data_IF_296416068416
#
_entry.id   IF_296416068416
#
_cell.length_a   1.000
_cell.length_b   1.000
_cell.length_c   1.000
_cell.angle_alpha   90.00
_cell.angle_beta   90.00
_cell.angle_gamma   90.00
#
_symmetry.space_group_name_H-M   'P 1'
#
loop_
_entity.id
_entity.type
_entity.pdbx_description
1 polymer ?
#
# COMPACT_ATOMS: atom_id res chain seq x y z
N UNK A 1 -26.44 21.48 69.07
CA UNK A 1 -25.55 21.43 70.41
C UNK A 1 -24.11 21.45 69.67
N UNK A 2 -23.21 22.16 69.23
CA UNK A 2 -22.46 23.03 70.05
C UNK A 2 -21.18 22.90 69.37
N UNK A 3 -20.83 24.07 68.41
CA UNK A 3 -19.56 25.56 69.28
C UNK A 3 -18.27 25.37 69.29
N UNK A 4 -17.62 25.63 68.61
CA UNK A 4 -16.76 27.02 68.62
C UNK A 4 -15.88 26.84 68.04
N UNK A 5 -15.27 27.55 67.38
CA UNK A 5 -14.82 29.24 67.30
C UNK A 5 -13.11 29.60 66.96
N UNK A 6 -13.00 30.29 66.56
CA UNK A 6 -12.12 31.51 66.52
C UNK A 6 -10.40 31.11 66.07
N UNK A 7 -9.72 31.70 65.45
CA UNK A 7 -9.00 33.33 65.38
C UNK A 7 -7.68 33.13 64.87
N UNK A 8 -7.62 34.31 63.58
CA UNK A 8 -7.04 35.36 63.69
C UNK A 8 -5.65 35.55 64.19
N UNK A 9 -4.84 36.38 63.22
CA UNK A 9 -3.91 36.99 63.39
C UNK A 9 -2.71 37.84 61.38
N UNK A 10 -3.39 38.38 61.69
CA UNK A 10 -2.76 39.84 60.80
C UNK A 10 -1.20 40.05 61.24
N UNK A 11 -0.43 40.16 60.24
CA UNK A 11 0.22 41.86 60.37
C UNK A 11 1.25 41.74 59.48
N UNK A 12 1.19 43.08 58.72
CA UNK A 12 1.80 43.79 57.52
C UNK A 12 3.39 43.90 58.71
N UNK A 13 4.41 43.95 56.90
CA UNK A 13 5.17 45.18 57.23
C UNK A 13 6.28 45.10 55.82
N UNK A 14 5.81 46.10 54.95
CA UNK A 14 7.08 46.44 54.10
C UNK A 14 7.39 48.05 54.82
N UNK A 15 8.59 48.80 54.83
CA UNK A 15 9.97 48.58 53.26
C UNK A 15 11.08 48.83 53.07
N UNK A 16 11.95 48.46 52.28
CA UNK A 16 13.56 49.09 52.68
C UNK A 16 13.76 49.18 51.31
N UNK A 17 14.04 50.30 50.64
CA UNK A 17 14.74 51.10 49.64
C UNK A 17 16.04 51.27 50.50
N UNK A 18 17.09 50.79 48.98
CA UNK A 18 18.40 51.50 49.24
C UNK A 18 19.56 51.11 47.83
N UNK A 19 18.97 52.81 47.30
CA UNK A 19 19.79 52.71 46.35
C UNK A 19 21.50 52.25 46.59
N UNK A 20 22.38 52.06 45.46
CA UNK A 20 23.56 52.23 45.43
C UNK A 20 24.20 52.31 43.71
N UNK A 21 24.69 53.19 42.99
CA UNK A 21 25.46 53.15 42.02
C UNK A 21 26.66 52.74 42.32
N UNK A 22 26.84 52.24 40.78
CA UNK A 22 28.80 51.93 41.18
C UNK A 22 29.03 51.36 39.42
N UNK A 23 29.82 52.01 38.74
CA UNK A 23 29.97 52.11 37.34
C UNK A 23 31.04 51.08 37.37
N UNK A 24 31.40 50.18 36.59
CA UNK A 24 32.89 49.61 35.67
C UNK A 24 32.06 49.17 34.43
N UNK A 25 32.39 49.21 33.23
CA UNK A 25 32.92 48.98 31.96
C UNK A 25 33.84 47.42 31.65
N UNK A 26 32.86 46.80 30.96
CA UNK A 26 33.66 45.32 30.57
C UNK A 26 33.19 45.09 29.65
N UNK A 27 33.10 45.66 28.07
CA UNK A 27 32.92 44.36 26.61
C UNK A 27 33.49 43.50 26.44
N UNK A 28 32.95 42.07 27.09
CA UNK A 28 33.05 40.88 26.82
C UNK A 28 31.97 40.89 25.57
N UNK A 29 32.36 40.84 24.10
CA UNK A 29 31.96 40.47 22.90
C UNK A 29 31.25 39.13 23.27
N UNK A 30 30.16 38.75 22.87
CA UNK A 30 28.96 37.61 23.08
C UNK A 30 29.09 37.44 21.65
N UNK A 31 29.93 36.65 20.82
CA UNK A 31 29.85 36.01 19.78
C UNK A 31 28.38 35.42 19.85
N UNK A 32 27.68 35.97 18.97
CA UNK A 32 26.42 34.98 18.77
C UNK A 32 26.47 33.47 18.73
N UNK A 33 26.09 32.71 19.13
CA UNK A 33 25.87 31.19 18.40
C UNK A 33 25.30 31.18 17.28
N UNK A 34 26.31 30.27 16.25
CA UNK A 34 25.83 30.51 14.90
C UNK A 34 24.95 29.98 15.10
N UNK A 35 24.03 30.78 13.70
CA UNK A 35 22.46 30.36 13.31
C UNK A 35 22.52 29.23 12.43
N UNK A 36 22.09 28.14 13.51
CA UNK A 36 21.73 26.77 12.72
C UNK A 36 20.88 27.37 11.83
N UNK A 37 21.30 26.71 10.40
CA UNK A 37 20.08 27.48 9.48
C UNK A 37 18.91 26.38 9.76
N UNK A 38 18.12 27.65 10.21
CA UNK A 38 16.42 26.29 10.48
C UNK A 38 16.30 25.54 9.20
N UNK A 39 16.60 24.34 9.22
CA UNK A 39 16.09 23.77 7.75
C UNK A 39 14.54 23.67 7.84
N UNK A 40 14.12 24.57 6.56
CA UNK A 40 12.71 24.56 6.57
C UNK A 40 11.70 23.07 6.68
N UNK A 41 11.11 23.02 7.82
CA UNK A 41 10.78 22.28 7.87
C UNK A 41 9.32 21.92 6.52
N UNK A 42 9.41 20.88 5.94
CA UNK A 42 8.52 20.92 5.02
C UNK A 42 6.72 20.60 5.49
N UNK A 43 5.77 20.94 4.95
CA UNK A 43 4.41 20.86 5.54
C UNK A 43 3.88 19.57 5.49
N UNK A 44 3.70 18.56 6.50
CA UNK A 44 3.19 17.16 6.37
C UNK A 44 2.90 17.20 4.97
N UNK A 45 1.90 17.76 4.57
CA UNK A 45 1.51 16.88 3.11
C UNK A 45 2.63 16.92 1.97
N UNK A 46 3.12 17.78 1.68
CA UNK A 46 4.43 17.53 1.13
C UNK A 46 5.30 16.13 1.40
N UNK A 47 5.41 15.80 2.92
CA UNK A 47 6.05 14.63 3.20
C UNK A 47 5.20 13.66 2.75
N UNK A 48 3.90 13.43 2.73
CA UNK A 48 2.94 12.62 2.15
C UNK A 48 3.06 12.56 0.91
N UNK A 49 3.09 12.97 0.31
CA UNK A 49 3.16 12.93 -1.11
C UNK A 49 4.13 12.62 -1.66
N UNK A 50 5.67 12.66 -0.72
CA UNK A 50 6.97 12.04 -1.39
C UNK A 50 6.82 10.75 -1.33
N UNK A 51 6.25 10.62 0.40
CA UNK A 51 5.54 9.35 0.52
C UNK A 51 4.90 8.61 -0.60
N UNK A 52 3.54 8.70 -0.85
CA UNK A 52 3.49 8.63 -1.94
C UNK A 52 3.85 7.58 -3.00
N UNK A 53 5.09 8.19 -3.76
CA UNK A 53 5.91 7.24 -4.35
C UNK A 53 6.02 5.77 -4.35
N UNK A 54 6.08 5.74 -2.87
CA UNK A 54 6.56 4.28 -2.54
C UNK A 54 5.10 2.97 -2.84
N UNK A 55 3.88 3.23 -2.78
CA UNK A 55 2.64 3.17 -3.10
C UNK A 55 2.80 2.72 -5.02
N UNK A 56 3.31 4.19 -5.24
CA UNK A 56 3.12 4.47 -6.81
C UNK A 56 4.26 3.10 -7.42
N UNK A 57 5.48 3.16 -6.91
CA UNK A 57 6.64 2.72 -7.62
C UNK A 57 6.25 0.56 -7.53
N UNK A 58 6.39 0.62 -5.88
CA UNK A 58 5.78 -0.66 -5.56
C UNK A 58 4.70 -1.66 -5.98
N UNK A 59 3.05 -0.94 -5.81
CA UNK A 59 1.85 -1.32 -6.81
C UNK A 59 2.08 -1.11 -7.84
N UNK A 60 2.14 0.03 -8.18
CA UNK A 60 1.47 0.50 -9.86
C UNK A 60 2.26 0.44 -10.81
N UNK A 61 4.02 0.50 -10.75
CA UNK A 61 4.77 -0.01 -11.78
C UNK A 61 5.33 -1.30 -11.44
N UNK A 62 5.42 -1.44 -10.54
CA UNK A 62 6.52 -2.67 -10.10
C UNK A 62 5.36 -3.94 -10.36
N UNK A 63 4.72 -3.98 -9.79
CA UNK A 63 2.99 -4.67 -9.55
C UNK A 63 1.47 -4.82 -11.27
N UNK A 64 1.44 -3.41 -10.83
CA UNK A 64 0.28 -3.67 -11.93
C UNK A 64 0.67 -3.18 -13.23
N UNK A 65 1.96 -2.30 -13.89
CA UNK A 65 2.70 -2.56 -14.99
C UNK A 65 2.55 -3.83 -15.97
N UNK A 66 2.93 -5.04 -14.93
CA UNK A 66 3.21 -6.18 -15.51
C UNK A 66 1.68 -6.51 -16.66
N UNK A 67 0.66 -6.11 -16.40
CA UNK A 67 -0.36 -7.02 -17.19
C UNK A 67 -0.37 -6.03 -18.35
N UNK A 68 -0.53 -5.00 -18.99
CA UNK A 68 -0.46 -4.25 -20.25
C UNK A 68 0.92 -4.88 -20.90
N UNK A 69 2.16 -4.96 -20.24
CA UNK A 69 3.17 -5.41 -21.02
C UNK A 69 3.29 -7.10 -21.09
N UNK A 70 2.55 -7.95 -20.46
CA UNK A 70 2.00 -9.27 -20.24
C UNK A 70 1.96 -10.02 -21.94
N UNK A 71 0.71 -9.61 -22.43
CA UNK A 71 0.42 -10.09 -23.75
C UNK A 71 1.46 -9.62 -24.85
N UNK A 72 2.51 -8.70 -24.77
CA UNK A 72 3.86 -8.43 -26.04
C UNK A 72 4.81 -9.31 -25.32
N UNK A 73 5.10 -9.93 -23.71
CA UNK A 73 6.41 -10.37 -23.10
C UNK A 73 5.64 -11.58 -23.82
N UNK A 74 4.34 -12.27 -23.21
CA UNK A 74 4.46 -13.58 -23.91
C UNK A 74 4.29 -14.25 -25.35
N UNK A 75 4.15 -13.14 -26.07
CA UNK A 75 4.79 -13.49 -27.23
C UNK A 75 5.86 -13.56 -27.97
N UNK A 76 6.85 -12.52 -27.51
CA UNK A 76 7.91 -12.51 -27.91
C UNK A 76 9.01 -13.68 -27.07
N UNK A 77 8.66 -13.74 -26.20
CA UNK A 77 9.42 -14.94 -25.17
C UNK A 77 8.84 -16.42 -25.02
N UNK A 78 7.80 -16.51 -26.14
CA UNK A 78 6.77 -18.09 -26.21
C UNK A 78 6.56 -18.35 -25.08
N UNK A 79 6.08 -17.45 -24.25
CA UNK A 79 5.84 -17.95 -22.66
C UNK A 79 3.72 -18.73 -22.74
N UNK A 80 3.71 -19.92 -21.89
CA UNK A 80 2.37 -20.09 -21.86
C UNK A 80 1.85 -19.25 -20.76
N UNK A 81 0.36 -19.14 -20.17
CA UNK A 81 -0.04 -18.48 -19.07
C UNK A 81 0.40 -18.60 -17.51
N UNK A 82 0.93 -20.11 -17.38
CA UNK A 82 1.64 -20.55 -16.08
C UNK A 82 3.08 -19.56 -16.07
N UNK A 83 3.57 -19.38 -17.18
CA UNK A 83 4.91 -18.81 -16.93
C UNK A 83 4.74 -17.51 -16.86
N UNK A 84 3.75 -17.10 -17.62
CA UNK A 84 3.11 -15.16 -17.22
C UNK A 84 2.55 -15.21 -15.52
N UNK A 85 2.10 -16.13 -15.66
CA UNK A 85 1.30 -16.23 -14.09
C UNK A 85 3.03 -16.26 -12.99
N UNK A 86 3.61 -17.52 -13.32
CA UNK A 86 4.61 -17.84 -12.51
C UNK A 86 6.00 -16.43 -12.18
N UNK A 87 5.51 -15.28 -13.05
CA UNK A 87 6.10 -13.81 -13.16
C UNK A 87 5.62 -13.21 -11.92
N UNK A 88 4.07 -13.34 -11.52
CA UNK A 88 3.40 -12.76 -11.02
C UNK A 88 3.78 -13.33 -9.55
N UNK A 89 3.64 -14.47 -9.34
CA UNK A 89 3.76 -15.04 -8.30
C UNK A 89 4.87 -14.98 -7.68
N UNK A 90 6.20 -14.55 -8.22
CA UNK A 90 8.11 -14.43 -8.21
C UNK A 90 7.67 -12.89 -7.00
N UNK A 91 6.82 -11.77 -7.62
CA UNK A 91 6.74 -10.88 -7.51
C UNK A 91 5.87 -11.02 -5.94
N UNK A 92 4.76 -11.85 -5.87
CA UNK A 92 4.00 -11.64 -4.89
C UNK A 92 5.10 -12.70 -3.60
N UNK A 93 5.57 -13.43 -3.92
CA UNK A 93 6.30 -14.21 -2.92
C UNK A 93 7.65 -13.12 -2.11
N UNK A 94 8.28 -12.43 -2.91
CA UNK A 94 9.03 -11.27 -2.96
C UNK A 94 8.76 -10.13 -1.86
N UNK A 95 6.96 -10.20 -2.25
CA UNK A 95 6.54 -8.69 -1.26
C UNK A 95 5.88 -9.63 -0.07
N UNK A 96 5.79 -10.76 -0.10
CA UNK A 96 5.45 -11.52 1.52
C UNK A 96 6.79 -11.26 2.26
N UNK A 97 7.83 -11.90 1.56
CA UNK A 97 9.35 -11.99 1.94
C UNK A 97 9.78 -10.22 2.71
N UNK A 98 10.23 -9.59 1.65
CA UNK A 98 10.06 -7.85 2.20
C UNK A 98 8.83 -7.62 3.09
N UNK A 99 7.51 -7.71 3.15
CA UNK A 99 7.19 -7.22 4.32
C UNK A 99 7.29 -7.88 5.74
N UNK A 100 7.79 -9.22 5.50
CA UNK A 100 8.17 -10.22 7.02
C UNK A 100 9.42 -9.70 7.88
N UNK A 101 10.60 -8.52 6.53
CA UNK A 101 11.95 -8.05 7.06
C UNK A 101 11.57 -7.12 7.44
N UNK A 102 10.80 -6.21 6.91
CA UNK A 102 10.83 -3.84 6.47
C UNK A 102 11.10 -3.46 7.93
N UNK A 103 10.55 -3.92 9.09
CA UNK A 103 10.51 -4.34 10.39
C UNK A 103 11.92 -4.32 11.23
N UNK A 104 12.88 -5.37 10.75
CA UNK A 104 13.76 -6.07 10.89
C UNK A 104 14.89 -4.63 9.76
N UNK A 105 14.14 -4.40 8.79
CA UNK A 105 15.32 -3.56 8.08
C UNK A 105 15.08 -2.30 8.82
N UNK A 106 14.12 -1.81 9.31
CA UNK A 106 13.80 -0.25 9.46
C UNK A 106 14.79 -0.20 10.87
N UNK A 107 14.43 -1.14 11.87
CA UNK A 107 15.39 -1.20 12.81
C UNK A 107 16.92 -1.21 12.99
N UNK A 108 17.72 -1.54 11.63
CA UNK A 108 18.80 -1.49 11.53
C UNK A 108 19.26 -0.30 10.59
N UNK A 109 18.77 0.06 10.08
CA UNK A 109 19.17 1.22 8.88
C UNK A 109 18.71 2.40 9.13
N UNK A 110 17.19 2.60 9.79
CA UNK A 110 16.29 3.34 9.71
C UNK A 110 14.91 3.69 8.51
N UNK A 111 13.88 3.66 9.24
CA UNK A 111 12.71 3.78 8.45
C UNK A 111 13.16 4.07 6.70
N UNK A 112 13.39 5.98 7.00
CA UNK A 112 13.96 6.51 5.95
C UNK A 112 15.14 6.21 5.13
N UNK A 113 15.82 5.56 5.39
CA UNK A 113 16.88 4.79 4.91
C UNK A 113 16.46 3.58 4.05
N UNK A 114 15.28 2.96 4.64
CA UNK A 114 14.87 1.65 4.47
C UNK A 114 13.85 1.95 3.37
N UNK A 115 13.13 2.90 3.29
CA UNK A 115 12.20 3.51 2.34
C UNK A 115 12.94 4.28 0.68
N UNK A 116 13.81 4.88 1.17
CA UNK A 116 14.52 5.53 0.00
C UNK A 116 15.63 3.91 -1.00
N UNK A 117 16.45 3.36 0.06
CA UNK A 117 17.03 2.64 -0.72
C UNK A 117 16.02 1.15 -1.48
N UNK A 118 14.57 0.82 -0.54
CA UNK A 118 14.40 0.35 -0.95
C UNK A 118 13.63 0.75 -2.70
N UNK A 119 13.20 2.12 -2.73
CA UNK A 119 12.93 1.90 -3.59
C UNK A 119 13.48 2.19 -5.00
N UNK A 120 14.73 2.82 -5.04
CA UNK A 120 15.82 2.54 -5.83
C UNK A 120 16.34 1.26 -6.10
N UNK A 121 15.83 0.12 -5.31
CA UNK A 121 16.41 -1.39 -5.66
C UNK A 121 15.35 -1.68 -6.38
N UNK A 122 13.72 -1.34 -5.79
CA UNK A 122 12.85 -1.50 -6.54
C UNK A 122 12.76 -1.18 -8.17
N UNK A 123 13.11 0.08 -8.24
CA UNK A 123 13.54 1.00 -9.27
C UNK A 123 14.30 0.14 -10.30
N UNK A 124 15.34 0.05 -9.98
CA UNK A 124 16.63 -0.81 -10.60
C UNK A 124 16.13 -2.58 -11.23
N UNK A 125 15.52 -3.13 -10.26
CA UNK A 125 15.16 -4.46 -10.77
C UNK A 125 13.53 -4.24 -11.81
N UNK A 126 13.20 -3.25 -11.95
CA UNK A 126 11.62 -2.94 -12.68
C UNK A 126 12.96 -2.71 -14.19
N UNK A 127 13.58 -1.85 -13.83
CA UNK A 127 14.26 -1.02 -14.70
C UNK A 127 14.94 -2.38 -15.81
N UNK A 128 15.64 -3.14 -15.15
CA UNK A 128 16.49 -4.72 -15.44
C UNK A 128 15.95 -5.44 -15.40
N UNK A 129 14.74 -5.57 -15.54
CA UNK A 129 13.65 -6.66 -16.20
C UNK A 129 13.78 -6.07 -17.71
N UNK A 130 13.64 -4.80 -18.54
CA UNK A 130 14.21 -4.78 -19.42
C UNK A 130 15.08 -4.70 -20.27
N UNK A 131 16.10 -5.18 -19.44
CA UNK A 131 17.43 -6.06 -20.25
C UNK A 131 17.46 -7.46 -20.36
N UNK A 132 16.88 -8.10 -19.97
CA UNK A 132 17.36 -9.53 -20.40
C UNK A 132 15.78 -10.16 -20.85
N UNK A 133 16.03 -11.11 -21.29
CA UNK A 133 15.02 -12.34 -21.94
C UNK A 133 15.33 -13.60 -21.13
N UNK A 134 15.80 -13.75 -20.46
CA UNK A 134 16.07 -15.16 -19.89
C UNK A 134 15.14 -15.17 -18.50
N UNK A 135 14.08 -16.19 -18.61
CA UNK A 135 13.44 -16.74 -18.05
C UNK A 135 13.42 -16.68 -16.23
N UNK A 136 14.70 -17.06 -15.98
CA UNK A 136 14.84 -17.20 -14.57
C UNK A 136 15.71 -15.55 -14.11
N UNK A 137 16.29 -14.93 -14.71
CA UNK A 137 16.68 -13.19 -14.14
C UNK A 137 15.18 -12.51 -13.99
N UNK A 138 14.78 -12.78 -15.08
CA UNK A 138 13.40 -12.09 -14.78
C UNK A 138 12.57 -12.35 -14.02
N UNK A 139 12.73 -13.87 -13.16
CA UNK A 139 11.75 -13.87 -11.88
C UNK A 139 12.75 -13.51 -10.94
N UNK A 140 13.65 -13.70 -10.99
CA UNK A 140 14.23 -12.86 -9.62
C UNK A 140 14.14 -11.57 -9.58
N UNK A 141 14.32 -10.80 -10.65
CA UNK A 141 14.49 -9.48 -10.89
C UNK A 141 12.93 -9.08 -10.20
N UNK A 142 11.50 -9.67 -10.79
CA UNK A 142 10.60 -9.91 -10.28
C UNK A 142 10.18 -9.78 -8.92
N UNK A 143 10.52 -11.03 -8.06
CA UNK A 143 11.51 -11.11 -6.67
C UNK A 143 11.79 -10.60 -6.20
N UNK A 144 12.79 -9.95 -6.59
CA UNK A 144 13.50 -8.49 -5.65
C UNK A 144 12.91 -7.54 -6.18
N UNK A 145 12.36 -6.84 -7.18
CA UNK A 145 11.30 -5.85 -6.98
C UNK A 145 9.71 -5.93 -6.09
N UNK A 146 9.59 -7.33 -6.10
CA UNK A 146 8.40 -7.48 -4.30
C UNK A 146 8.74 -7.59 -3.34
N UNK A 147 10.14 -7.71 -2.84
CA UNK A 147 10.62 -7.76 -1.93
C UNK A 147 11.14 -6.22 -1.47
N UNK A 148 11.82 -5.46 -2.49
CA UNK A 148 12.46 -4.29 -2.00
C UNK A 148 10.98 -3.42 -2.02
N UNK A 149 9.50 -3.20 -2.98
CA UNK A 149 8.58 -3.06 -3.53
C UNK A 149 7.68 -2.68 -1.63
N UNK A 150 7.59 -4.55 -1.01
CA UNK A 150 7.41 -4.36 0.25
C UNK A 150 8.13 -3.93 1.34
N UNK A 151 8.74 -3.51 1.36
CA UNK A 151 9.86 -2.65 2.07
C UNK A 151 9.71 -1.56 2.74
N UNK A 152 9.73 -0.93 1.15
CA UNK A 152 9.23 0.84 0.80
C UNK A 152 7.99 1.06 1.24
N UNK A 153 7.13 0.12 1.30
CA UNK A 153 5.60 0.40 1.10
C UNK A 153 5.36 -0.16 2.87
N UNK A 154 5.75 -0.88 3.39
CA UNK A 154 6.11 -0.74 5.23
C UNK A 154 6.51 0.53 5.89
N UNK A 155 7.77 0.65 5.23
CA UNK A 155 8.35 1.42 5.84
C UNK A 155 8.00 2.71 5.76
N UNK A 156 7.23 3.22 4.59
CA UNK A 156 6.08 4.58 4.00
C UNK A 156 5.30 4.52 4.64
N UNK A 157 3.97 3.61 4.95
CA UNK A 157 2.68 3.93 5.84
C UNK A 157 3.25 4.28 7.43
N UNK A 158 4.55 3.45 7.96
CA UNK A 158 4.88 4.14 9.06
C UNK A 158 5.45 5.57 9.26
N UNK A 159 6.36 5.83 8.28
CA UNK A 159 6.39 7.22 8.22
C UNK A 159 4.89 7.82 7.85
N UNK A 160 4.25 8.12 7.15
CA UNK A 160 2.91 8.11 6.85
C UNK A 160 2.13 8.37 8.22
N UNK A 161 2.20 7.54 8.99
CA UNK A 161 1.42 7.31 10.20
C UNK A 161 2.20 8.33 11.13
N UNK A 162 3.17 8.39 11.21
CA UNK A 162 4.08 9.51 12.39
C UNK A 162 4.10 10.88 11.50
N UNK A 163 4.32 11.17 10.61
CA UNK A 163 3.75 12.40 10.07
C UNK A 163 2.52 12.59 10.11
N UNK A 164 1.76 12.16 10.12
CA UNK A 164 0.28 12.39 10.43
C UNK A 164 0.26 12.86 12.27
N UNK A 165 0.95 11.96 13.13
CA UNK A 165 0.15 12.44 14.40
C UNK A 165 1.01 13.72 14.79
N UNK A 166 1.99 14.37 14.28
CA UNK A 166 2.38 15.56 14.48
C UNK A 166 1.61 16.90 14.40
N UNK A 167 0.35 16.34 13.69
CA UNK A 167 -0.57 17.45 13.39
C UNK A 167 -2.21 17.05 14.13
N UNK A 168 -2.75 17.60 14.10
CA UNK A 168 -3.89 17.64 14.27
C UNK A 168 -5.19 15.73 13.97
N UNK A 169 -4.99 15.00 15.04
CA UNK A 169 -5.95 13.85 15.20
C UNK A 169 -6.90 13.83 13.83
N UNK A 170 -7.58 14.79 13.65
CA UNK A 170 -8.54 14.36 12.29
C UNK A 170 -7.93 14.44 11.16
N UNK A 171 -6.86 14.84 10.95
CA UNK A 171 -6.31 14.92 9.64
C UNK A 171 -5.38 12.84 9.23
N UNK A 172 -5.49 12.68 10.29
CA UNK A 172 -4.45 11.54 9.81
C UNK A 172 -4.60 10.14 8.80
N UNK A 173 -6.33 10.05 8.85
CA UNK A 173 -7.25 9.30 7.80
C UNK A 173 -6.74 10.11 6.23
N UNK A 174 -7.10 11.34 6.36
CA UNK A 174 -6.46 11.67 5.02
C UNK A 174 -5.12 11.20 4.56
N UNK A 175 -4.19 12.11 5.36
CA UNK A 175 -2.73 11.85 4.76
C UNK A 175 -2.72 10.21 4.50
N UNK A 176 -3.44 9.18 5.50
CA UNK A 176 -2.82 7.78 4.71
C UNK A 176 -3.80 7.66 3.66
N UNK A 177 -4.83 8.21 3.26
CA UNK A 177 -5.53 8.32 1.81
C UNK A 177 -4.61 8.53 0.76
N UNK A 178 -4.39 9.49 0.97
CA UNK A 178 -3.33 10.41 0.04
C UNK A 178 -2.11 9.31 -0.26
N UNK A 179 -1.60 8.59 0.98
CA UNK A 179 -0.42 7.80 0.69
C UNK A 179 -0.67 6.84 -0.28
N UNK A 180 -1.80 6.17 0.17
CA UNK A 180 -2.58 4.76 -0.38
C UNK A 180 -3.30 4.93 -1.78
N UNK A 181 -3.29 6.13 -2.06
CA UNK A 181 -3.96 6.67 -3.48
C UNK A 181 -2.64 7.13 -4.27
N UNK A 182 -1.16 7.10 -4.05
CA UNK A 182 0.13 6.85 -5.09
C UNK A 182 0.01 5.72 -5.18
N UNK A 183 -0.56 4.62 -5.03
CA UNK A 183 -1.12 3.33 -5.91
C UNK A 183 -1.70 3.52 -7.17
N UNK A 184 -2.63 4.19 -7.28
CA UNK A 184 -3.88 4.65 -8.28
C UNK A 184 -3.22 5.82 -9.23
N UNK A 185 -2.32 6.61 -9.05
CA UNK A 185 -1.51 7.24 -9.71
C UNK A 185 -0.21 6.64 -10.06
N UNK A 186 0.47 5.78 -9.71
CA UNK A 186 1.00 4.95 -10.50
C UNK A 186 0.72 4.01 -11.44
N UNK A 187 -0.23 3.31 -11.27
CA UNK A 187 -1.61 2.61 -12.36
C UNK A 187 -1.60 3.62 -13.00
N UNK A 188 -1.81 4.77 -13.09
CA UNK A 188 -2.35 5.33 -13.95
C UNK A 188 -1.23 6.13 -14.99
N UNK A 189 -0.11 6.07 -14.61
CA UNK A 189 0.93 6.40 -14.90
C UNK A 189 1.73 5.86 -16.04
N UNK A 190 1.70 4.39 -15.32
CA UNK A 190 1.89 2.91 -15.92
C UNK A 190 0.85 3.08 -17.05
N UNK A 191 -0.08 3.19 -17.07
CA UNK A 191 -1.35 3.11 -18.45
C UNK A 191 -1.00 3.58 -19.32
N UNK A 192 -0.45 5.47 -18.82
CA UNK A 192 -0.39 6.29 -20.16
C UNK A 192 1.15 6.13 -20.86
N UNK A 193 2.58 5.61 -19.95
CA UNK A 193 3.48 5.56 -20.73
C UNK A 193 3.44 4.00 -20.96
N UNK A 194 3.18 2.62 -20.75
CA UNK A 194 3.49 1.58 -21.51
C UNK A 194 2.88 1.47 -22.65
N UNK A 195 1.63 1.74 -23.42
CA UNK A 195 1.26 1.20 -24.41
C UNK A 195 1.73 1.92 -25.21
N UNK A 196 2.07 3.31 -25.38
CA UNK A 196 3.40 4.75 -26.18
C UNK A 196 4.66 3.84 -26.25
N UNK A 197 4.60 3.25 -25.75
CA UNK A 197 6.39 3.04 -25.74
C UNK A 197 6.27 1.15 -26.25
N UNK A 198 5.16 0.56 -25.93
CA UNK A 198 5.22 -0.89 -26.74
C UNK A 198 5.03 -1.10 -28.14
N UNK A 199 4.70 0.51 -28.93
CA UNK A 199 4.61 0.31 -30.62
C UNK A 199 6.23 0.63 -31.20
N UNK A 200 6.66 0.90 -29.81
CA UNK A 200 8.26 1.86 -30.53
C UNK A 200 9.23 1.05 -29.93
N UNK A 201 9.40 0.51 -28.89
CA UNK A 201 10.67 -0.31 -28.34
C UNK A 201 10.44 -1.56 -27.32
N UNK A 202 8.84 -1.86 -27.98
CA UNK A 202 8.39 -3.17 -27.03
C UNK A 202 8.37 -3.42 -25.81
N UNK A 203 7.94 -4.37 -25.22
CA UNK A 203 8.30 -4.51 -23.79
C UNK A 203 9.29 -4.39 -22.77
N UNK A 204 10.23 -4.43 -23.85
CA UNK A 204 11.76 -3.96 -22.77
C UNK A 204 11.91 -2.63 -22.71
N UNK A 205 11.43 -1.22 -23.35
CA UNK A 205 11.25 -0.31 -23.46
C UNK A 205 10.15 0.06 -22.35
N UNK A 206 9.22 -0.34 -22.34
CA UNK A 206 8.11 -0.30 -21.50
C UNK A 206 8.52 -0.62 -19.61
N UNK A 207 9.60 -1.66 -19.87
CA UNK A 207 10.05 -2.09 -18.45
C UNK A 207 11.48 -0.68 -17.99
N UNK A 208 11.70 -0.08 -19.15
CA UNK A 208 13.13 0.63 -19.06
C UNK A 208 12.62 2.17 -18.26
N UNK A 209 11.61 2.24 -19.30
CA UNK A 209 10.74 3.67 -18.94
C UNK A 209 10.23 3.92 -17.62
N UNK A 210 9.72 2.45 -17.18
CA UNK A 210 8.99 2.30 -16.09
C UNK A 210 10.06 2.10 -14.78
N UNK A 211 11.15 1.76 -15.09
CA UNK A 211 12.65 1.57 -13.90
C UNK A 211 13.04 3.28 -13.82
N UNK A 212 12.73 4.15 -15.37
CA UNK A 212 13.73 4.71 -15.07
C UNK A 212 12.39 6.44 -14.60
N UNK A 213 11.34 6.12 -14.62
CA UNK A 213 10.40 6.86 -13.96
C UNK A 213 10.60 6.48 -12.21
N UNK A 214 10.46 5.11 -12.07
CA UNK A 214 10.70 4.87 -10.54
C UNK A 214 11.84 5.31 -10.06
N UNK A 215 12.93 5.36 -10.86
CA UNK A 215 14.20 6.00 -9.97
C UNK A 215 14.00 7.55 -10.02
N UNK A 216 13.48 8.16 -10.80
CA UNK A 216 13.30 9.51 -10.99
C UNK A 216 11.95 9.88 -9.69
N UNK A 217 10.96 8.98 -9.35
CA UNK A 217 10.31 9.16 -8.23
C UNK A 217 10.90 9.08 -7.01
N UNK A 218 11.99 7.92 -6.80
CA UNK A 218 12.82 7.75 -5.85
C UNK A 218 13.45 8.37 -5.32
N UNK A 219 13.68 9.45 -6.24
CA UNK A 219 14.87 10.52 -5.79
C UNK A 219 14.00 11.34 -5.16
N UNK A 220 12.84 12.08 -6.06
CA UNK A 220 12.28 12.98 -5.63
C UNK A 220 11.67 13.09 -4.05
N UNK A 221 11.05 11.33 -3.92
CA UNK A 221 10.74 10.84 -2.88
C UNK A 221 11.58 11.09 -1.70
N UNK A 222 13.17 10.73 -1.78
CA UNK A 222 14.10 10.85 -1.10
C UNK A 222 14.73 12.26 -0.99
N UNK A 223 14.14 13.13 -1.87
CA UNK A 223 14.90 14.27 -1.63
C UNK A 223 13.88 15.44 -0.39
N UNK A 224 12.38 14.90 -0.51
CA UNK A 224 11.67 15.30 0.44
C UNK A 224 11.71 14.64 1.55
N UNK A 225 11.90 13.11 1.96
CA UNK A 225 12.57 12.65 3.11
C UNK A 225 13.31 13.77 4.16
N UNK A 226 14.85 13.59 2.96
CA UNK A 226 15.84 14.53 3.67
C UNK A 226 15.73 15.76 4.64
N UNK A 227 14.47 16.07 4.76
CA UNK A 227 13.81 17.66 5.09
C UNK A 227 13.26 17.08 6.54
N UNK A 228 12.95 16.33 6.56
CA UNK A 228 11.84 15.64 7.76
C UNK A 228 12.65 14.90 8.38
N UNK A 229 12.48 15.03 10.49
CA UNK A 229 12.60 14.49 11.27
C UNK A 229 12.48 13.04 11.25
N UNK A 230 13.54 11.73 11.97
CA UNK A 230 13.24 10.42 11.61
C UNK A 230 12.49 10.35 13.14
N UNK A 231 11.64 9.34 12.70
CA UNK A 231 10.31 9.04 14.01
C UNK A 231 10.63 8.29 14.34
N UNK A 232 10.85 8.62 16.21
CA UNK A 232 11.30 7.63 17.22
C UNK A 232 10.85 6.41 17.47
N UNK A 233 11.58 5.18 16.99
CA UNK A 233 11.18 3.67 16.76
C UNK A 233 10.66 3.04 18.13
N UNK A 234 9.24 2.90 17.79
CA UNK A 234 8.63 2.38 19.20
C UNK A 234 8.60 0.86 18.93
N UNK A 235 9.52 0.47 20.16
CA UNK A 235 9.35 -1.46 19.84
C UNK A 235 8.07 -1.85 20.73
N UNK A 236 7.03 -2.47 19.95
CA UNK A 236 6.01 -2.84 20.21
C UNK A 236 6.01 -4.37 20.17
N UNK A 237 6.54 -5.13 21.39
CA UNK A 237 7.09 -6.96 21.41
C UNK A 237 6.40 -7.36 22.36
N UNK A 238 5.35 -7.10 22.25
CA UNK A 238 4.43 -7.90 22.90
C UNK A 238 3.99 -9.00 22.59
N UNK A 239 3.97 -10.44 22.96
CA UNK A 239 3.34 -11.84 23.03
C UNK A 239 1.89 -11.96 23.11
N UNK A 240 0.92 -12.06 22.61
CA UNK A 240 0.06 -12.26 22.89
C UNK A 240 -1.47 -10.96 22.39
N UNK A 241 -2.83 -10.99 22.77
CA UNK A 241 -3.56 -9.87 22.41
C UNK A 241 -4.26 -10.09 21.38
N UNK A 242 -4.16 -11.19 20.39
CA UNK A 242 -4.93 -11.57 19.24
C UNK A 242 -5.50 -12.97 19.14
N UNK A 243 -6.49 -13.18 18.46
CA UNK A 243 -6.77 -14.57 18.44
C UNK A 243 -6.80 -14.92 17.02
N UNK A 244 -5.84 -16.25 16.67
CA UNK A 244 -5.77 -16.30 15.33
C UNK A 244 -7.27 -17.26 14.81
N UNK A 245 -7.62 -17.95 16.04
CA UNK A 245 -9.18 -18.77 16.01
C UNK A 245 -10.41 -17.72 15.76
N UNK A 246 -10.26 -16.89 16.53
CA UNK A 246 -11.52 -15.55 16.45
C UNK A 246 -11.54 -14.94 15.22
N UNK A 247 -9.83 -14.65 13.89
CA UNK A 247 -9.70 -14.31 13.37
C UNK A 247 -9.77 -15.48 11.50
N UNK A 248 -10.14 -16.46 12.53
CA UNK A 248 -9.91 -17.67 10.89
C UNK A 248 -10.54 -17.19 9.50
N UNK A 249 -12.06 -16.60 9.89
CA UNK A 249 -12.96 -16.07 8.57
C UNK A 249 -11.79 -14.80 8.38
N UNK A 250 -11.17 -13.90 8.35
CA UNK A 250 -10.63 -12.93 7.89
C UNK A 250 -9.38 -13.19 6.84
N UNK A 251 -8.50 -14.34 8.22
CA UNK A 251 -7.31 -14.52 7.28
C UNK A 251 -7.62 -15.17 5.83
N UNK A 252 -8.95 -16.12 6.29
CA UNK A 252 -8.95 -16.88 5.08
C UNK A 252 -9.87 -16.58 3.71
N UNK A 253 -10.85 -15.43 4.23
CA UNK A 253 -11.32 -14.68 3.04
C UNK A 253 -9.96 -13.70 2.57
N UNK A 254 -9.21 -13.49 3.24
CA UNK A 254 -7.74 -12.50 2.97
C UNK A 254 -6.80 -13.06 1.94
N UNK A 255 -6.66 -14.36 2.79
CA UNK A 255 -6.05 -15.29 1.32
C UNK A 255 -6.68 -15.52 -0.45
N UNK A 256 -7.81 -15.26 0.07
CA UNK A 256 -8.98 -16.17 -1.12
C UNK A 256 -9.00 -14.40 -1.91
N UNK A 257 -9.11 -13.50 -0.99
CA UNK A 257 -9.28 -12.26 -2.13
C UNK A 257 -7.65 -12.26 -2.36
N UNK A 258 -6.61 -12.19 -1.93
CA UNK A 258 -5.30 -11.91 -2.54
C UNK A 258 -5.35 -12.98 -3.73
N UNK A 259 -6.15 -14.36 -4.05
CA UNK A 259 -5.84 -15.42 -4.73
C UNK A 259 -6.43 -14.74 -6.01
N UNK A 260 -7.63 -14.17 -6.02
CA UNK A 260 -8.75 -14.21 -7.05
C UNK A 260 -8.52 -12.33 -7.59
N UNK A 261 -7.60 -11.37 -6.66
CA UNK A 261 -7.72 -10.09 -7.21
C UNK A 261 -6.67 -10.42 -8.08
N UNK A 262 -5.67 -11.31 -7.73
CA UNK A 262 -4.31 -10.55 -8.50
C UNK A 262 -4.37 -11.79 -9.86
N UNK A 263 -4.97 -12.41 -9.95
CA UNK A 263 -5.30 -13.54 -10.98
C UNK A 263 -5.75 -12.45 -11.88
N UNK A 264 -6.87 -11.96 -11.67
CA UNK A 264 -8.00 -11.11 -12.54
C UNK A 264 -6.80 -9.64 -12.67
N UNK A 265 -6.05 -9.21 -11.92
CA UNK A 265 -5.06 -7.96 -11.98
C UNK A 265 -3.40 -8.47 -13.17
N UNK A 266 -3.31 -9.72 -13.06
CA UNK A 266 -1.92 -10.32 -14.10
C UNK A 266 -3.18 -10.55 -15.67
N UNK A 267 -4.26 -11.16 -15.56
CA UNK A 267 -5.03 -11.55 -17.17
C UNK A 267 -5.91 -10.97 -17.60
N UNK A 268 -6.17 -10.13 -17.21
CA UNK A 268 -7.27 -8.84 -17.82
C UNK A 268 -6.85 -8.50 -18.85
N UNK A 269 -5.85 -8.10 -19.21
CA UNK A 269 -5.09 -7.39 -20.31
C UNK A 269 -5.28 -8.25 -21.14
N UNK A 270 -4.59 -9.55 -21.32
CA UNK A 270 -4.53 -10.84 -22.37
C UNK A 270 -5.64 -10.76 -22.86
N UNK A 271 -6.87 -10.69 -22.06
CA UNK A 271 -8.07 -11.75 -21.97
C UNK A 271 -9.48 -10.32 -22.80
N UNK A 272 -8.67 -9.15 -22.41
CA UNK A 272 -9.64 -8.30 -23.64
C UNK A 272 -9.18 -7.77 -24.65
N UNK A 273 -7.85 -7.91 -24.81
CA UNK A 273 -7.23 -8.26 -26.37
C UNK A 273 -7.78 -9.47 -26.83
N UNK A 274 -7.29 -11.01 -26.49
CA UNK A 274 -7.56 -11.39 -26.93
C UNK A 274 -9.14 -11.92 -27.53
N UNK A 275 -9.88 -11.68 -26.38
CA UNK A 275 -11.44 -12.38 -26.64
C UNK A 275 -12.72 -11.09 -26.96
N UNK A 276 -12.52 -9.75 -26.34
CA UNK A 276 -12.64 -8.46 -26.54
C UNK A 276 -12.48 -7.49 -27.72
N UNK A 277 -11.22 -8.29 -28.31
CA UNK A 277 -10.53 -6.77 -29.44
C UNK A 277 -9.93 -5.92 -29.47
N UNK A 278 -9.85 -5.71 -28.10
CA UNK A 278 -9.60 -3.83 -27.74
C UNK A 278 -8.22 -3.42 -28.64
N UNK A 279 -7.95 -2.50 -28.83
CA UNK A 279 -6.70 -1.63 -28.94
C UNK A 279 -6.05 -1.17 -28.05
N UNK A 280 -4.67 -0.66 -28.16
CA UNK A 280 -4.10 -0.55 -27.44
C UNK A 280 -4.41 1.10 -26.70
N UNK A 281 -5.22 2.15 -27.57
CA UNK A 281 -6.04 2.97 -26.91
C UNK A 281 -7.00 2.47 -25.91
N UNK A 282 -7.77 1.66 -26.14
CA UNK A 282 -8.67 1.24 -25.41
C UNK A 282 -8.46 0.06 -23.94
N UNK A 283 -7.18 -0.44 -24.10
CA UNK A 283 -6.31 -0.53 -23.35
C UNK A 283 -5.90 0.47 -22.15
N UNK A 284 -5.56 1.20 -22.78
CA UNK A 284 -5.11 2.71 -21.82
C UNK A 284 -6.07 3.30 -21.07
N UNK A 285 -7.37 3.40 -21.63
CA UNK A 285 -8.16 3.75 -21.18
C UNK A 285 -8.90 3.05 -20.12
N UNK A 286 -8.90 1.58 -20.02
CA UNK A 286 -9.68 0.68 -19.15
C UNK A 286 -8.40 0.75 -17.98
N UNK A 287 -7.31 0.95 -18.06
CA UNK A 287 -5.81 0.66 -17.33
C UNK A 287 -6.18 2.26 -16.16
N UNK A 288 -5.78 3.25 -17.04
CA UNK A 288 -5.65 4.92 -17.08
C UNK A 288 -7.58 4.97 -15.68
N UNK A 289 -8.72 3.93 -16.07
CA UNK A 289 -9.64 4.58 -15.60
C UNK A 289 -9.43 3.78 -14.14
N UNK A 290 -8.91 2.72 -13.81
CA UNK A 290 -9.01 2.17 -13.10
C UNK A 290 -7.96 2.05 -12.01
N UNK A 291 -6.93 2.79 -12.33
CA UNK A 291 -6.20 3.84 -11.70
C UNK A 291 -7.00 5.16 -10.61
N UNK A 292 -7.35 5.80 -11.85
CA UNK A 292 -7.98 6.96 -11.08
C UNK A 292 -9.13 6.66 -10.07
N UNK A 293 -10.12 5.25 -10.81
CA UNK A 293 -10.74 4.72 -9.39
C UNK A 293 -9.86 4.30 -8.52
N UNK A 294 -9.17 3.67 -8.43
CA UNK A 294 -8.37 3.66 -7.35
C UNK A 294 -7.88 4.75 -6.02
N UNK A 295 -7.73 6.01 -6.85
CA UNK A 295 -7.67 7.12 -6.08
C UNK A 295 -9.01 7.47 -5.54
N UNK A 296 -9.84 7.79 -6.30
CA UNK A 296 -11.44 7.86 -5.70
C UNK A 296 -11.58 6.98 -4.43
N UNK A 297 -11.28 5.71 -4.91
CA UNK A 297 -11.80 4.61 -3.84
C UNK A 297 -10.92 4.66 -2.93
N UNK A 298 -9.67 5.22 -2.58
CA UNK A 298 -8.87 5.12 -1.38
C UNK A 298 -10.05 6.16 -0.27
N UNK A 299 -10.34 7.31 -1.06
CA UNK A 299 -11.52 8.22 -0.36
C UNK A 299 -13.13 8.00 0.34
N UNK A 300 -13.43 7.99 -0.79
CA UNK A 300 -15.36 7.02 -0.96
C UNK A 300 -15.80 6.17 0.20
N UNK A 301 -14.50 5.33 0.24
CA UNK A 301 -15.05 4.12 1.17
C UNK A 301 -14.98 4.12 2.44
N UNK A 302 -14.48 5.20 3.02
CA UNK A 302 -14.02 5.35 4.59
C UNK A 302 -15.32 5.76 5.58
N UNK A 303 -16.20 6.10 4.73
CA UNK A 303 -17.33 6.85 5.62
C UNK A 303 -18.66 5.56 5.45
N UNK A 304 -18.34 4.80 4.80
CA UNK A 304 -19.28 3.68 4.43
C UNK A 304 -18.94 2.29 5.32
N UNK A 305 -17.43 2.27 5.08
CA UNK A 305 -16.75 0.78 6.01
C UNK A 305 -16.54 1.12 7.63
N UNK A 306 -17.26 2.40 7.90
CA UNK A 306 -17.21 3.02 9.43
C UNK A 306 -18.22 2.66 9.89
N UNK A 307 -19.64 2.61 9.16
CA UNK A 307 -20.98 2.10 9.41
C UNK A 307 -21.19 0.43 9.57
N UNK A 308 -19.91 -0.15 8.78
CA UNK A 308 -20.03 -1.88 8.96
C UNK A 308 -19.69 -2.50 9.81
N UNK A 309 -19.91 -3.06 10.54
CA UNK A 309 -19.50 -4.09 11.46
C UNK A 309 -18.86 -5.24 10.85
N UNK A 310 -18.25 -5.99 12.21
CA UNK A 310 -18.15 -7.35 11.80
C UNK A 310 -16.75 -7.80 10.53
N UNK A 311 -17.71 -8.45 9.97
CA UNK A 311 -17.06 -8.64 8.35
C UNK A 311 -17.44 -8.66 7.24
N UNK A 312 -18.60 -7.66 7.43
CA UNK A 312 -19.30 -6.99 6.45
C UNK A 312 -18.69 -6.27 6.05
N UNK A 313 -17.46 -5.00 6.28
CA UNK A 313 -16.56 -4.18 5.14
C UNK A 313 -16.12 -4.82 4.23
N UNK A 314 -15.05 -5.74 5.09
CA UNK A 314 -14.43 -6.58 3.80
C UNK A 314 -15.33 -7.42 2.83
N UNK A 315 -16.46 -7.61 3.66
CA UNK A 315 -17.53 -8.62 2.44
C UNK A 315 -17.97 -7.42 1.05
N UNK A 316 -18.41 -6.45 1.45
CA UNK A 316 -18.72 -5.40 0.92
C UNK A 316 -17.66 -5.12 -0.10
N UNK A 317 -16.71 -4.90 0.06
CA UNK A 317 -15.44 -4.61 -0.71
C UNK A 317 -15.08 -5.46 -1.53
N UNK A 318 -15.11 -6.80 -1.33
CA UNK A 318 -14.75 -8.06 -2.00
C UNK A 318 -15.76 -8.40 -3.01
N UNK A 319 -16.86 -7.77 -2.40
CA UNK A 319 -17.87 -8.72 -3.61
C UNK A 319 -18.03 -7.40 -4.51
N UNK A 320 -17.50 -5.75 -4.24
CA UNK A 320 -18.26 -4.80 -5.38
C UNK A 320 -16.55 -5.75 -6.25
N UNK A 321 -15.44 -5.64 -5.91
CA UNK A 321 -13.98 -6.50 -6.50
C UNK A 321 -14.37 -7.73 -7.38
N UNK A 322 -15.28 -8.66 -6.83
CA UNK A 322 -15.82 -10.51 -7.68
C UNK A 322 -17.09 -9.57 -8.73
N UNK A 323 -17.79 -8.90 -8.60
CA UNK A 323 -18.97 -7.91 -9.76
C UNK A 323 -17.78 -7.30 -10.60
N UNK A 324 -16.54 -6.38 -10.68
CA UNK A 324 -15.93 -5.75 -11.24
C UNK A 324 -15.28 -7.06 -12.11
N UNK A 325 -14.88 -8.18 -11.27
CA UNK A 325 -14.01 -8.92 -12.07
C UNK A 325 -15.25 -9.93 -13.01
N UNK A 326 -16.57 -10.33 -12.50
CA UNK A 326 -17.15 -11.26 -13.45
C UNK A 326 -17.92 -10.54 -14.62
N UNK A 327 -18.28 -9.16 -14.69
CA UNK A 327 -18.63 -8.34 -15.43
C UNK A 327 -18.62 -8.09 -17.13
N UNK A 328 -16.82 -8.02 -17.28
CA UNK A 328 -16.90 -8.32 -18.85
C UNK A 328 -16.19 -9.70 -19.16
N UNK A 329 -16.75 -10.71 -18.56
CA UNK A 329 -17.14 -12.32 -18.44
C UNK A 329 -18.68 -12.31 -19.00
N UNK A 330 -19.62 -12.00 -18.43
CA UNK A 330 -20.84 -11.61 -18.44
C UNK A 330 -21.47 -10.97 -19.08
N UNK A 331 -20.83 -9.67 -19.57
CA UNK A 331 -21.73 -8.94 -20.77
C UNK A 331 -20.66 -8.20 -21.57
N UNK A 332 -20.63 -8.43 -23.00
CA UNK A 332 -19.31 -8.42 -23.68
C UNK A 332 -19.25 -6.58 -24.29
N UNK A 333 -18.11 -6.44 -24.57
CA UNK A 333 -18.34 -5.31 -25.30
C UNK A 333 -17.48 -3.96 -24.11
N UNK A 334 -17.38 -2.87 -24.62
CA UNK A 334 -15.90 -1.64 -24.11
C UNK A 334 -16.98 -1.10 -22.87
N UNK A 335 -18.48 -0.88 -22.98
CA UNK A 335 -19.23 -0.34 -21.78
C UNK A 335 -18.85 -1.58 -20.03
N UNK A 336 -19.23 -2.60 -20.24
CA UNK A 336 -18.85 -3.56 -19.43
C UNK A 336 -17.34 -3.49 -18.43
N UNK A 337 -16.22 -3.10 -19.71
CA UNK A 337 -14.64 -3.67 -19.60
C UNK A 337 -14.72 -2.26 -18.41
N UNK A 338 -14.76 -0.86 -19.17
CA UNK A 338 -14.93 0.44 -18.48
C UNK A 338 -15.44 0.37 -17.02
N UNK A 339 -16.41 0.12 -16.89
CA UNK A 339 -17.26 -0.06 -15.65
C UNK A 339 -16.52 -1.56 -14.52
N UNK A 340 -16.25 -2.45 -15.38
CA UNK A 340 -15.41 -3.24 -14.63
C UNK A 340 -14.01 -2.63 -13.87
N UNK A 341 -13.50 -1.75 -14.56
CA UNK A 341 -12.15 -0.99 -14.05
C UNK A 341 -12.45 -0.43 -12.96
N UNK A 342 -13.49 0.36 -13.16
CA UNK A 342 -14.24 2.05 -12.21
C UNK A 342 -14.58 0.65 -10.60
N UNK A 343 -15.05 -0.42 -10.85
CA UNK A 343 -15.80 -1.19 -9.79
C UNK A 343 -14.08 -2.14 -8.76
N UNK A 344 -13.48 -2.60 -9.81
CA UNK A 344 -12.38 -3.18 -9.74
C UNK A 344 -11.39 -2.31 -9.22
N UNK A 345 -10.94 -1.28 -9.74
CA UNK A 345 -10.38 0.12 -9.21
C UNK A 345 -10.71 0.20 -7.91
N UNK A 346 -11.90 1.04 -7.78
CA UNK A 346 -12.55 1.76 -6.45
C UNK A 346 -12.56 1.03 -5.54
N UNK A 347 -12.37 -1.06 -5.63
CA UNK A 347 -12.72 -1.43 -4.73
C UNK A 347 -11.46 -2.08 -4.09
N UNK A 348 -10.20 -2.40 -4.99
CA UNK A 348 -9.37 -3.41 -4.73
C UNK A 348 -8.51 -2.86 -3.14
N UNK A 349 -8.17 -1.32 -3.45
CA UNK A 349 -7.67 -1.06 -1.76
C UNK A 349 -8.55 -0.64 -0.65
N UNK A 350 -9.72 -0.70 -1.19
CA UNK A 350 -10.69 -0.34 -0.14
C UNK A 350 -10.61 -2.40 1.19
N UNK A 351 -10.62 -3.57 0.38
CA UNK A 351 -10.38 -4.33 1.00
C UNK A 351 -9.17 -4.08 1.88
N UNK A 352 -8.01 -3.53 1.51
CA UNK A 352 -7.05 -3.67 2.77
C UNK A 352 -7.59 -2.71 3.73
N UNK A 353 -7.93 -1.52 3.49
CA UNK A 353 -8.46 -0.78 4.40
C UNK A 353 -9.38 -1.20 5.59
N UNK A 354 -10.76 -2.09 4.95
CA UNK A 354 -11.00 -2.66 5.43
C UNK A 354 -10.46 -3.70 6.80
N UNK A 355 -10.11 -5.14 6.02
CA UNK A 355 -9.69 -5.43 6.49
C UNK A 355 -8.50 -5.06 8.08
N UNK A 356 -7.82 -4.23 7.64
CA UNK A 356 -6.87 -3.62 8.37
C UNK A 356 -7.59 -2.49 9.68
N UNK A 357 -8.30 -1.98 9.35
CA UNK A 357 -9.71 -1.47 10.52
C UNK A 357 -9.95 -2.59 11.32
N UNK A 358 -10.58 -3.82 10.91
CA UNK A 358 -11.11 -4.71 11.65
C UNK A 358 -9.91 -5.38 12.36
N UNK A 359 -8.74 -5.34 11.75
CA UNK A 359 -7.46 -6.14 12.69
C UNK A 359 -7.28 -4.98 13.96
N UNK A 360 -7.20 -3.87 14.02
CA UNK A 360 -7.19 -2.71 15.02
C UNK A 360 -8.39 -3.38 16.32
N UNK A 361 -9.67 -3.51 15.77
CA UNK A 361 -11.08 -3.80 16.30
C UNK A 361 -10.14 -4.97 17.17
N UNK A 362 -9.64 -6.17 16.38
CA UNK A 362 -10.22 -7.57 17.15
C UNK A 362 -8.96 -7.67 18.08
N UNK A 363 -7.49 -6.84 17.96
CA UNK A 363 -6.23 -6.80 18.45
C UNK A 363 -6.47 -6.28 19.78
N UNK A 364 -5.26 -6.23 20.70
CA UNK A 364 -5.34 -4.71 21.88
C UNK A 364 -3.75 -4.23 21.04
N UNK A 365 -3.65 -2.93 21.53
CA UNK A 365 -2.97 -1.71 20.62
C UNK A 365 -1.61 -2.17 20.74
N UNK A 366 -1.28 -3.18 21.49
CA UNK A 366 0.23 -3.68 21.38
C UNK A 366 0.49 -5.29 20.17
N UNK A 367 -0.33 -5.95 20.00
CA UNK A 367 -0.90 -7.01 19.48
C UNK A 367 -1.41 -6.01 18.06
N UNK A 368 -1.67 -5.29 17.72
CA UNK A 368 -1.97 -4.88 16.35
C UNK A 368 -1.07 -5.11 14.81
N UNK A 369 0.42 -4.77 15.18
CA UNK A 369 1.33 -5.18 14.40
C UNK A 369 1.54 -6.66 14.01
N UNK A 370 1.36 -7.44 15.24
CA UNK A 370 1.27 -8.59 15.02
C UNK A 370 -0.08 -9.42 14.51
N UNK A 371 -1.20 -9.07 14.83
CA UNK A 371 -2.81 -9.34 13.69
C UNK A 371 -2.29 -9.11 12.33
N UNK A 372 -1.76 -7.71 12.19
CA UNK A 372 -1.26 -7.01 10.56
C UNK A 372 -0.80 -7.69 9.91
N UNK A 373 0.89 -8.33 10.27
CA UNK A 373 1.36 -9.22 9.74
C UNK A 373 0.53 -10.99 9.51
N UNK A 374 0.06 -11.30 10.25
CA UNK A 374 -0.44 -12.32 10.28
C UNK A 374 -1.65 -12.14 9.03
N UNK A 375 -2.58 -11.13 8.87
CA UNK A 375 -2.93 -10.92 8.10
C UNK A 375 -2.39 -10.85 6.10
N UNK A 376 -1.31 -10.15 6.61
CA UNK A 376 -0.55 -9.81 5.41
C UNK A 376 0.15 -11.13 4.64
N UNK A 377 0.18 -12.27 5.60
CA UNK A 377 1.30 -13.33 5.39
C UNK A 377 -0.08 -14.04 4.62
N UNK A 378 -1.65 -14.01 5.39
CA UNK A 378 -2.42 -14.74 4.42
C UNK A 378 -2.80 -14.35 3.08
N UNK A 379 -2.96 -13.17 3.20
CA UNK A 379 -2.59 -12.56 1.65
C UNK A 379 -2.21 -12.91 0.80
N UNK A 380 -0.20 -12.59 1.13
CA UNK A 380 0.62 -13.06 0.20
C UNK A 380 0.90 -14.67 -0.19
N UNK A 381 0.43 -15.42 0.30
CA UNK A 381 0.39 -16.61 0.47
C UNK A 381 -0.91 -16.71 -0.96
N UNK A 382 -2.06 -16.21 -0.57
CA UNK A 382 -3.08 -15.74 -2.13
C UNK A 382 -2.20 -15.59 -2.80
N UNK A 383 -1.34 -14.56 -2.86
CA UNK A 383 -1.11 -13.93 -4.00
C UNK A 383 0.07 -14.51 -4.72
N UNK A 384 0.64 -15.79 -4.30
CA UNK A 384 1.35 -16.53 -5.29
C UNK A 384 0.51 -17.39 -5.28
N UNK A 385 -0.46 -18.29 -4.79
CA UNK A 385 -1.32 -18.95 -5.62
C UNK A 385 -2.21 -18.36 -6.76
N UNK A 386 -3.14 -17.35 -6.84
CA UNK A 386 -3.48 -16.91 -7.41
C UNK A 386 -3.07 -17.15 -9.41
N UNK A 387 -2.06 -16.32 -9.46
CA UNK A 387 -1.90 -16.24 -10.54
C UNK A 387 -1.20 -17.45 -11.35
N UNK A 388 -0.69 -18.91 -10.38
CA UNK A 388 -0.01 -20.03 -10.98
C UNK A 388 -1.38 -20.78 -10.73
N UNK A 389 -2.49 -20.83 -10.47
CA UNK A 389 -3.89 -21.66 -11.08
C UNK A 389 -4.36 -20.37 -12.03
N UNK A 390 -4.86 -19.30 -12.26
CA UNK A 390 -5.67 -18.77 -13.08
C UNK A 390 -4.43 -18.84 -14.45
N UNK A 391 -3.08 -18.63 -14.03
CA UNK A 391 -1.89 -19.17 -15.27
C UNK A 391 -2.49 -20.63 -15.98
N UNK A 392 -2.12 -21.62 -14.78
CA UNK A 392 -2.49 -23.32 -15.29
C UNK A 392 -3.81 -23.24 -16.02
N UNK A 393 -4.84 -23.02 -15.48
CA UNK A 393 -6.60 -23.03 -16.29
C UNK A 393 -6.41 -22.13 -17.37
N UNK A 394 -5.88 -21.23 -17.59
CA UNK A 394 -5.88 -19.99 -18.91
C UNK A 394 -4.76 -21.09 -19.94
N UNK A 395 -4.02 -22.02 -19.99
CA UNK A 395 -3.46 -22.72 -20.88
C UNK A 395 -4.38 -23.74 -21.61
N UNK A 396 -5.67 -23.96 -20.43
CA UNK A 396 -6.31 -25.19 -21.07
C UNK A 396 -7.24 -24.21 -22.23
N UNK A 397 -8.79 -25.75 -22.90
CA UNK A 397 -8.82 -25.55 -23.44
C UNK A 397 -10.15 -24.01 -24.22
N UNK A 398 -10.46 -23.32 -22.57
CA UNK A 398 -11.15 -22.42 -22.65
C UNK A 398 -10.48 -21.02 -22.81
N UNK A 399 -8.87 -20.70 -22.64
CA UNK A 399 -8.07 -20.23 -22.68
C UNK A 399 -8.66 -19.01 -20.91
N UNK A 400 -7.96 -17.62 -21.44
CA UNK A 400 -8.01 -16.91 -20.41
C UNK A 400 -8.77 -16.47 -19.79
N UNK A 401 -9.94 -17.16 -20.38
CA UNK A 401 -11.51 -16.94 -19.67
C UNK A 401 -11.64 -17.50 -18.76
N UNK A 402 -11.42 -18.85 -18.47
CA UNK A 402 -11.56 -20.07 -17.66
C UNK A 402 -10.30 -19.48 -16.18
N UNK A 403 -9.36 -18.96 -16.39
CA UNK A 403 -8.96 -18.60 -15.45
C UNK A 403 -9.21 -17.17 -14.56
N UNK A 404 -10.14 -16.42 -15.66
CA UNK A 404 -10.61 -15.39 -15.08
C UNK A 404 -12.25 -15.70 -14.34
N UNK A 405 -12.90 -16.99 -14.45
CA UNK A 405 -13.98 -17.21 -13.91
C UNK A 405 -13.53 -18.28 -12.57
N UNK A 406 -12.67 -18.43 -12.39
CA UNK A 406 -11.53 -19.11 -11.23
C UNK A 406 -11.32 -18.21 -10.20
N UNK A 407 -11.32 -17.00 -10.73
CA UNK A 407 -10.94 -15.34 -10.09
C UNK A 407 -12.16 -14.76 -9.63
N UNK A 408 -13.17 -15.19 -9.80
CA UNK A 408 -14.55 -14.79 -9.78
C UNK A 408 -15.34 -15.54 -8.85
N UNK A 409 -15.09 -16.78 -9.03
CA UNK A 409 -15.40 -18.16 -7.76
C UNK A 409 -14.73 -18.20 -6.61
N UNK A 410 -13.45 -17.77 -6.35
CA UNK A 410 -12.42 -17.07 -5.53
C UNK A 410 -13.53 -15.71 -4.75
N UNK A 411 -12.98 -14.83 -5.53
CA UNK A 411 -13.95 -13.96 -5.15
C UNK A 411 -15.00 -13.75 -4.12
N UNK A 412 -15.94 -14.55 -4.76
CA UNK A 412 -17.42 -14.43 -4.24
C UNK A 412 -17.15 -15.57 -3.04
N UNK A 413 -16.37 -16.69 -2.64
CA UNK A 413 -16.14 -17.54 -1.61
C UNK A 413 -15.64 -16.41 -0.55
N UNK A 414 -14.26 -15.44 -1.27
CA UNK A 414 -13.98 -14.94 -0.07
C UNK A 414 -14.79 -13.68 0.51
N UNK A 415 -15.46 -13.49 -0.17
CA UNK A 415 -16.91 -12.36 -0.10
C UNK A 415 -17.69 -13.00 1.31
N UNK A 416 -18.30 -13.67 0.81
CA UNK A 416 -19.14 -14.99 1.43
C UNK A 416 -18.43 -15.18 3.03
N UNK A 417 -17.19 -15.71 2.84
CA UNK A 417 -16.05 -15.71 3.83
C UNK A 417 -15.57 -14.96 5.09
N UNK A 418 -15.69 -14.19 4.23
CA UNK A 418 -15.70 -12.26 5.30
C UNK A 418 -16.97 -12.01 6.06
N UNK A 419 -18.17 -12.06 5.32
CA UNK A 419 -19.53 -12.40 6.02
C UNK A 419 -19.58 -12.86 7.18
N UNK A 420 -19.19 -14.12 7.42
CA UNK A 420 -19.05 -14.37 8.79
C UNK A 420 -18.32 -14.27 10.24
N UNK A 421 -17.26 -13.46 9.33
CA UNK A 421 -16.74 -12.59 11.02
C UNK A 421 -17.49 -11.89 11.88
N UNK A 422 -17.31 -12.67 12.87
CA UNK A 422 -18.39 -11.74 13.76
C UNK A 422 -17.74 -10.12 13.90
N UNK A 423 -18.30 -9.59 14.69
CA UNK A 423 -17.78 -7.98 15.54
C UNK A 423 -17.28 -8.61 16.70
N UNK A 424 -16.11 -7.81 17.00
CA UNK A 424 -14.94 -8.31 18.13
C UNK A 424 -15.94 -7.57 19.13
N UNK A 425 -16.47 -8.40 20.26
CA UNK A 425 -16.85 -8.30 21.91
C UNK A 425 -15.85 -7.61 22.68
N UNK A 426 -16.02 -6.87 23.29
CA UNK A 426 -15.26 -6.79 24.87
C UNK A 426 -14.55 -7.80 25.58
N UNK A 427 -15.47 -8.66 25.75
CA UNK A 427 -14.53 -10.01 25.68
C UNK A 427 -14.06 -10.86 25.52
N UNK A 428 -13.79 -10.90 23.93
CA UNK A 428 -12.82 -11.32 22.93
C UNK A 428 -11.67 -10.62 22.91
N UNK A 429 -11.31 -10.01 23.72
CA UNK A 429 -10.10 -9.29 23.94
C UNK A 429 -9.45 -9.84 25.09
N UNK A 430 -9.87 -10.80 26.14
CA UNK A 430 -9.56 -11.12 27.21
C UNK A 430 -8.64 -12.52 27.04
N UNK A 431 -7.58 -12.74 25.89
CA UNK A 431 -7.01 -13.59 25.37
C UNK A 431 -5.04 -12.84 26.32
#
# INVERSE_FOLDING_TARGET
MGTHQKSQGDELLQPGNRTREGAATGHSGLEAPPRHEAKQVLTPIWVIFGLSMGPAIALGFARFAYAPLLPSMKADLGWSFADAGAMNTANGAGYLIGALVAAGIGRRVGDKAAFSLSLLVTSAAIGGAGLTANFMSLLLLRAVSGLAGAVAFVAGAGLSSAAATGGSRSRAPTMLGIYFAGAGIGITASALAVPALLSSTGWRGGWLALGALGLAASILGSLVLSHTPEPPYEVHAARGGWSARFMACKLLSYTLFGAGYIAYATFTVAYLRTNEGFDSGSITAFWAILGLASVVGAFAWGPILGRLKGGWGASATIAMVAVGVALPLIWHGPTSAYLSSILFGGSVLAVIAAVSSFARKAAKPHAWTAAIAALTIAFGIGQCIGPLLGGALSDGPNGVRAGLWLSVGILVVASVVAAFQPEPAADDLHF
#
